data_IF_983671431174
#
_entry.id   IF_983671431174
#
_cell.length_a   1.000
_cell.length_b   1.000
_cell.length_c   1.000
_cell.angle_alpha   90.00
_cell.angle_beta   90.00
_cell.angle_gamma   90.00
#
_symmetry.space_group_name_H-M   'P 1'
#
loop_
_entity.id
_entity.type
_entity.pdbx_description
1 polymer ?
#
# COMPACT_ATOMS: atom_id res chain seq x y z
N UNK A 1 -15.88 -4.65 2.86
CA UNK A 1 -14.53 -5.12 2.00
C UNK A 1 -14.84 -6.55 1.69
N UNK A 2 -14.01 -6.47 0.59
CA UNK A 2 -14.27 -7.89 -0.73
C UNK A 2 -13.05 -8.27 -0.82
N UNK A 3 -12.80 -9.59 -0.48
CA UNK A 3 -11.33 -10.28 -1.00
C UNK A 3 -11.63 -11.92 -1.67
N UNK A 4 -11.31 -11.58 -3.06
CA UNK A 4 -11.75 -11.78 -4.28
C UNK A 4 -10.43 -13.19 -4.29
N UNK A 5 -10.41 -14.19 -4.42
CA UNK A 5 -9.36 -15.27 -4.22
C UNK A 5 -9.60 -15.88 -5.89
N UNK A 6 -8.19 -15.68 -6.00
CA UNK A 6 -7.39 -16.12 -6.93
C UNK A 6 -6.10 -16.78 -7.07
N UNK A 7 -5.95 -16.88 -5.69
CA UNK A 7 -4.41 -17.68 -5.15
C UNK A 7 -4.93 -18.54 -4.15
N UNK A 8 -3.91 -19.67 -4.10
CA UNK A 8 -3.82 -20.51 -3.53
C UNK A 8 -3.82 -20.41 -1.71
N UNK A 9 -4.68 -20.45 -1.09
CA UNK A 9 -4.48 -19.45 0.51
C UNK A 9 -3.20 -20.39 1.03
N UNK A 10 -3.07 -21.74 0.77
CA UNK A 10 -1.86 -22.39 1.79
C UNK A 10 -0.68 -21.16 1.47
N UNK A 11 -0.02 -20.62 -0.04
CA UNK A 11 0.80 -19.72 0.21
C UNK A 11 0.83 -19.19 0.86
N UNK A 12 -0.21 -18.28 1.37
CA UNK A 12 -0.38 -17.42 2.30
C UNK A 12 -0.13 -17.47 3.62
N UNK A 13 -0.04 -18.58 3.92
CA UNK A 13 0.16 -19.03 5.05
C UNK A 13 1.68 -19.15 5.41
N UNK A 14 2.18 -18.82 4.81
CA UNK A 14 3.79 -18.93 4.39
C UNK A 14 4.01 -17.23 5.07
N UNK A 15 3.45 -16.22 4.67
CA UNK A 15 3.21 -15.04 5.27
C UNK A 15 3.16 -14.75 6.42
N UNK A 16 3.69 -13.66 7.26
CA UNK A 16 3.51 -13.20 8.55
C UNK A 16 2.30 -12.44 8.37
N UNK A 17 1.24 -13.04 8.55
CA UNK A 17 -0.24 -12.36 8.30
C UNK A 17 -0.27 -10.96 9.50
N UNK A 18 0.33 -11.12 10.59
CA UNK A 18 0.07 -9.77 11.58
C UNK A 18 0.42 -8.61 10.82
N UNK A 19 1.74 -9.05 10.22
CA UNK A 19 2.29 -7.80 9.61
C UNK A 19 1.68 -7.52 8.63
N UNK A 20 1.23 -8.14 7.77
CA UNK A 20 0.89 -7.66 6.36
C UNK A 20 -0.45 -7.61 6.57
N UNK A 21 -1.22 -7.94 7.66
CA UNK A 21 -2.81 -7.28 7.92
C UNK A 21 -2.56 -5.68 8.62
N UNK A 22 -1.14 -5.34 9.45
CA UNK A 22 -0.85 -3.87 9.90
C UNK A 22 -0.95 -3.39 9.16
N UNK A 23 0.43 -3.90 7.71
CA UNK A 23 0.44 -2.89 6.52
C UNK A 23 -0.43 -2.78 5.63
N UNK A 24 -1.71 -3.75 5.42
CA UNK A 24 -2.60 -3.24 4.86
C UNK A 24 -3.59 -1.84 5.38
N UNK A 25 -3.66 -2.06 6.58
CA UNK A 25 -4.62 -1.27 7.46
C UNK A 25 -3.90 0.04 7.35
N UNK A 26 -2.59 0.07 7.54
CA UNK A 26 -2.19 1.54 7.85
C UNK A 26 -2.01 2.32 5.97
N UNK A 27 -2.34 1.13 4.97
CA UNK A 27 -2.47 1.67 4.00
C UNK A 27 -4.03 2.30 3.16
N UNK A 28 -4.99 0.92 3.69
CA UNK A 28 -5.99 1.78 4.26
C UNK A 28 -6.56 2.84 4.70
N UNK A 29 -6.01 3.22 5.67
CA UNK A 29 -6.57 4.74 6.58
C UNK A 29 -5.25 5.53 5.67
N UNK A 30 -4.40 5.39 5.23
CA UNK A 30 -4.03 6.57 4.37
C UNK A 30 -4.96 7.36 3.24
N UNK A 31 -5.52 5.46 2.74
CA UNK A 31 -6.42 6.27 1.51
C UNK A 31 -7.53 7.11 1.83
N UNK A 32 -8.28 6.34 2.91
CA UNK A 32 -8.98 6.90 3.33
C UNK A 32 -8.87 8.54 4.23
N UNK A 33 -7.43 8.83 4.19
CA UNK A 33 -7.50 10.45 4.60
C UNK A 33 -7.34 10.92 3.30
N UNK A 34 -6.71 10.30 2.21
CA UNK A 34 -6.57 11.51 0.91
C UNK A 34 -7.68 11.27 0.10
N UNK A 35 -8.60 10.48 0.42
CA UNK A 35 -10.09 10.44 -0.25
C UNK A 35 -10.70 11.84 -0.26
N UNK A 36 -11.50 12.14 -1.63
CA UNK A 36 -12.82 13.15 -1.15
C UNK A 36 -13.26 13.01 -0.49
N UNK A 37 -12.94 14.52 0.62
CA UNK A 37 -13.79 14.66 1.76
C UNK A 37 -14.96 14.78 2.18
N UNK A 38 -15.69 15.14 0.60
CA UNK A 38 -17.28 15.30 0.29
C UNK A 38 -18.08 13.61 0.13
N UNK A 39 -16.87 12.76 -0.83
CA UNK A 39 -17.67 11.44 -1.24
C UNK A 39 -16.56 10.59 -1.34
N UNK A 40 -16.29 9.87 -0.34
CA UNK A 40 -15.10 9.14 -0.25
C UNK A 40 -15.21 7.62 -0.87
N UNK A 41 -14.07 7.21 -1.46
CA UNK A 41 -14.33 6.37 -2.43
C UNK A 41 -13.34 5.13 -1.99
N UNK A 42 -12.95 4.53 -1.98
CA UNK A 42 -11.66 3.61 -1.42
C UNK A 42 -12.00 2.04 -2.08
N UNK A 43 -11.06 1.64 -2.72
CA UNK A 43 -11.36 0.49 -3.54
C UNK A 43 -9.97 -0.42 -3.10
N UNK A 44 -10.25 -2.02 -2.78
CA UNK A 44 -9.44 -2.64 -2.52
C UNK A 44 -9.34 -4.18 -3.59
N UNK A 45 -8.13 -4.08 -3.97
CA UNK A 45 -7.78 -5.82 -5.25
C UNK A 45 -7.31 -6.43 -4.82
N UNK A 46 -6.84 -7.30 -5.22
CA UNK A 46 -6.51 -8.65 -4.88
C UNK A 46 -6.00 -9.24 -6.23
N UNK A 47 -4.49 -9.49 -6.18
CA UNK A 47 -4.54 -10.42 -7.81
C UNK A 47 -2.94 -11.20 -7.40
N UNK A 48 -2.56 -11.79 -8.51
CA UNK A 48 -1.69 -12.38 -8.87
C UNK A 48 -0.84 -12.66 -9.45
N UNK A 49 0.19 -11.86 -9.94
CA UNK A 49 1.00 -11.08 -10.95
C UNK A 49 2.30 -11.92 -10.58
N UNK A 50 3.25 -12.82 -11.78
CA UNK A 50 4.03 -12.82 -11.78
C UNK A 50 4.96 -13.38 -10.23
N UNK A 51 4.01 -14.44 -9.79
CA UNK A 51 4.40 -15.30 -8.50
C UNK A 51 4.54 -13.94 -7.20
N UNK A 52 3.74 -12.97 -7.57
CA UNK A 52 3.74 -12.02 -6.47
C UNK A 52 2.21 -11.69 -6.29
N UNK A 53 1.68 -11.80 -4.83
CA UNK A 53 0.52 -11.25 -4.32
C UNK A 53 0.51 -9.59 -4.42
N UNK A 54 -0.72 -9.19 -5.29
CA UNK A 54 -0.83 -7.82 -5.22
C UNK A 54 -2.08 -7.10 -5.04
N UNK A 55 -1.96 -6.34 -3.87
CA UNK A 55 -2.70 -5.72 -3.22
C UNK A 55 -3.06 -4.34 -3.85
N UNK A 56 -3.96 -3.75 -4.40
CA UNK A 56 -3.94 -2.33 -4.57
C UNK A 56 -5.23 -2.18 -4.20
N UNK A 57 -4.75 -0.67 -3.47
CA UNK A 57 -5.48 -0.07 -2.78
C UNK A 57 -5.51 1.39 -3.34
N UNK A 58 -6.73 1.64 -3.95
CA UNK A 58 -7.42 2.70 -5.00
C UNK A 58 -8.00 3.77 -4.10
N UNK A 59 -8.35 5.03 -4.04
CA UNK A 59 -8.56 6.65 -3.17
C UNK A 59 -8.98 7.42 -4.66
N UNK A 60 -10.17 7.92 -4.63
CA UNK A 60 -10.21 9.10 -5.56
C UNK A 60 -10.60 10.26 -4.85
N UNK A 61 -10.15 11.66 -5.62
CA UNK A 61 -9.38 12.55 -4.61
C UNK A 61 -8.23 13.02 -5.39
N UNK A 62 -7.14 13.65 -4.94
CA UNK A 62 -6.23 13.92 -5.74
C UNK A 62 -5.49 12.79 -5.50
N UNK A 63 -4.40 13.21 -6.85
CA UNK A 63 -3.74 12.36 -7.42
C UNK A 63 -2.14 12.66 -6.22
N UNK A 64 -1.29 11.48 -5.87
CA UNK A 64 -0.24 12.04 -4.87
C UNK A 64 0.72 12.75 -6.26
N UNK A 65 1.31 13.54 -5.35
CA UNK A 65 2.56 15.04 -6.06
C UNK A 65 3.24 14.53 -6.02
N UNK A 66 4.14 14.71 -7.15
CA UNK A 66 5.21 14.13 -7.95
C UNK A 66 6.30 14.47 -6.54
N UNK A 67 6.20 15.38 -5.72
CA UNK A 67 6.99 15.46 -4.56
C UNK A 67 6.80 13.65 -3.75
N UNK A 68 5.31 13.57 -3.98
CA UNK A 68 5.31 12.24 -3.03
C UNK A 68 5.86 11.23 -3.73
N UNK A 69 5.93 11.21 -5.22
CA UNK A 69 6.29 9.90 -5.94
C UNK A 69 8.07 9.71 -5.65
N UNK A 70 8.11 10.60 -5.58
CA UNK A 70 9.51 10.76 -5.37
C UNK A 70 10.01 9.86 -4.12
N UNK A 71 9.56 11.06 -3.01
CA UNK A 71 9.70 10.20 -1.68
C UNK A 71 9.53 8.87 -1.73
N UNK A 72 8.58 8.30 -2.34
CA UNK A 72 8.51 7.20 -2.28
C UNK A 72 9.40 5.94 -2.38
N UNK A 73 10.71 5.99 -3.22
CA UNK A 73 12.06 5.61 -2.93
C UNK A 73 12.58 5.48 -2.16
N UNK A 74 12.19 6.76 -0.93
CA UNK A 74 13.03 7.02 0.62
C UNK A 74 12.30 7.24 1.57
N UNK A 75 10.81 6.27 1.39
CA UNK A 75 10.00 6.43 2.87
C UNK A 75 10.60 6.20 4.12
N UNK A 76 12.25 5.72 4.32
CA UNK A 76 12.52 5.39 5.44
C UNK A 76 13.54 6.97 5.60
N UNK A 77 14.07 7.65 4.78
CA UNK A 77 14.23 9.13 4.83
C UNK A 77 13.16 9.76 5.23
N UNK A 78 12.35 9.58 4.72
CA UNK A 78 11.31 10.77 5.08
C UNK A 78 10.37 10.76 5.64
N UNK A 79 10.00 9.46 6.35
CA UNK A 79 9.80 9.38 7.73
C UNK A 79 10.16 10.28 9.10
N UNK A 80 12.09 10.42 8.81
CA UNK A 80 12.22 10.94 10.00
C UNK A 80 11.84 12.54 9.50
N UNK A 81 11.84 13.01 8.43
CA UNK A 81 10.83 14.20 8.24
C UNK A 81 9.40 14.45 8.18
N UNK A 82 8.85 13.63 7.96
CA UNK A 82 7.53 13.42 8.64
C UNK A 82 7.02 13.94 9.99
N UNK A 83 8.09 13.45 10.86
CA UNK A 83 8.15 14.19 12.22
C UNK A 83 7.83 15.88 12.61
N UNK A 84 8.35 15.85 11.47
CA UNK A 84 8.02 17.14 11.67
C UNK A 84 7.07 17.80 10.62
N UNK A 85 5.85 17.41 10.17
CA UNK A 85 5.23 17.52 9.13
C UNK A 85 3.93 17.85 10.36
N UNK A 86 3.12 18.54 9.51
CA UNK A 86 1.64 18.24 10.41
C UNK A 86 0.32 16.91 10.26
N UNK A 87 1.25 15.99 9.39
CA UNK A 87 0.57 14.94 9.24
C UNK A 87 1.53 13.71 9.18
N UNK A 88 2.45 13.22 10.86
CA UNK A 88 3.24 12.45 10.16
C UNK A 88 3.33 10.75 10.03
N UNK A 89 1.04 10.93 10.41
CA UNK A 89 1.13 9.66 10.18
C UNK A 89 1.43 8.88 8.81
N UNK A 90 1.23 9.90 7.78
CA UNK A 90 1.40 9.42 6.12
C UNK A 90 2.97 8.86 6.05
N UNK A 91 3.92 9.10 6.40
CA UNK A 91 5.35 8.86 6.34
C UNK A 91 5.25 7.44 6.87
N UNK A 92 5.14 7.64 8.09
CA UNK A 92 5.51 6.28 9.24
C UNK A 92 4.68 5.56 8.49
N UNK A 93 3.21 5.27 8.61
CA UNK A 93 2.43 4.34 7.64
C UNK A 93 2.80 3.79 6.88
N UNK A 94 3.08 4.47 5.65
CA UNK A 94 4.08 3.32 4.34
C UNK A 94 5.16 3.33 4.20
N UNK A 95 5.80 3.59 5.38
CA UNK A 95 7.11 3.23 5.78
C UNK A 95 7.29 1.98 6.21
N UNK A 96 6.50 1.84 7.15
CA UNK A 96 6.07 0.50 7.88
C UNK A 96 5.56 -0.67 6.63
N UNK A 97 4.67 -0.13 5.60
CA UNK A 97 4.22 -0.81 4.95
C UNK A 97 5.31 -1.34 3.66
N UNK A 98 6.40 0.16 3.81
CA UNK A 98 7.19 -0.66 2.58
C UNK A 98 8.21 -1.53 3.09
N UNK A 99 8.69 -1.88 4.52
CA UNK A 99 9.37 -2.81 5.06
C UNK A 99 8.75 -3.86 5.22
N UNK A 100 7.55 -3.97 5.18
CA UNK A 100 6.69 -5.26 5.44
C UNK A 100 6.81 -6.15 3.79
N UNK A 101 6.75 -5.01 3.38
CA UNK A 101 6.76 -5.66 1.45
C UNK A 101 8.51 -6.19 1.16
N UNK A 102 9.42 -5.93 1.23
CA UNK A 102 10.51 -5.87 1.39
C UNK A 102 11.18 -7.19 1.86
N UNK A 103 10.74 -7.26 3.65
CA UNK A 103 11.09 -8.47 3.79
C UNK A 103 10.02 -9.49 3.24
N UNK A 104 9.30 -9.44 2.64
CA UNK A 104 8.42 -10.56 2.35
C UNK A 104 8.94 -11.01 0.49
N UNK A 105 9.86 -9.82 0.25
CA UNK A 105 10.23 -10.40 -0.86
C UNK A 105 9.59 -9.29 -1.56
N UNK A 106 8.54 -8.17 -1.82
CA UNK A 106 7.86 -7.73 -2.66
C UNK A 106 8.13 -6.10 -2.75
N UNK A 107 7.03 -5.64 -2.89
CA UNK A 107 7.79 -3.96 -3.30
C UNK A 107 6.26 -2.76 -2.81
N UNK A 108 6.34 -1.96 -2.27
CA UNK A 108 5.37 -1.20 -2.67
C UNK A 108 5.83 -0.06 -3.13
N UNK A 109 4.76 0.74 -3.80
CA UNK A 109 4.78 1.07 -5.07
C UNK A 109 3.57 2.38 -5.35
N UNK A 110 3.72 3.52 -5.42
CA UNK A 110 2.96 4.48 -5.58
C UNK A 110 2.42 4.80 -6.85
N UNK A 111 1.06 5.29 -7.42
CA UNK A 111 0.62 5.53 -8.19
C UNK A 111 -0.62 6.40 -8.61
N UNK A 112 -0.12 7.41 -9.67
CA UNK A 112 -1.56 8.29 -10.31
C UNK A 112 -2.27 6.97 -11.56
N UNK A 113 -3.16 6.96 -11.48
CA UNK A 113 -4.13 6.01 -12.25
C UNK A 113 -4.71 7.12 -13.25
N UNK A 114 -4.93 6.98 -14.46
CA UNK A 114 -5.28 7.94 -15.62
C UNK A 114 -6.69 7.79 -15.40
N UNK A 115 -7.67 7.36 -14.70
CA UNK A 115 -9.01 7.37 -14.23
C UNK A 115 -8.78 8.22 -12.79
N UNK A 116 -7.96 8.76 -12.45
CA UNK A 116 -7.95 9.79 -11.42
C UNK A 116 -7.58 9.09 -9.91
N UNK A 117 -7.26 10.27 -8.86
CA UNK A 117 -7.16 9.49 -7.74
C UNK A 117 -5.68 9.14 -7.64
N UNK A 118 -5.94 7.93 -6.30
CA UNK A 118 -4.50 7.71 -5.80
C UNK A 118 -4.19 6.09 -5.48
N UNK A 119 -3.15 5.38 -5.83
CA UNK A 119 -3.39 4.00 -5.74
C UNK A 119 -1.79 3.71 -5.25
N UNK A 120 -2.19 3.28 -4.16
CA UNK A 120 -0.90 2.19 -3.73
C UNK A 120 -1.03 0.47 -3.74
N UNK A 121 0.07 0.28 -4.19
CA UNK A 121 0.42 -1.69 -4.53
C UNK A 121 1.15 -1.92 -3.78
N UNK A 122 0.70 -3.11 -2.69
CA UNK A 122 1.62 -3.79 -1.71
C UNK A 122 1.80 -5.01 -2.20
N UNK A 123 2.93 -5.53 -2.86
CA UNK A 123 3.47 -7.04 -3.13
C UNK A 123 4.30 -7.23 -2.55
N UNK A 124 3.82 -8.66 -2.28
CA UNK A 124 4.92 -9.84 -1.50
C UNK A 124 4.74 -10.87 -2.17
N UNK A 125 6.21 -11.36 -1.97
CA UNK A 125 6.15 -12.65 -3.11
C UNK A 125 5.62 -14.10 -2.47
N UNK A 126 5.59 -14.85 -3.48
CA UNK A 126 4.81 -16.18 -2.98
C UNK A 126 5.51 -16.86 -3.54
N UNK A 127 5.94 -18.05 -2.18
CA UNK A 127 7.18 -18.76 -2.03
C UNK A 127 6.32 -19.87 -2.89
N UNK A 128 7.17 -20.32 -3.92
CA UNK A 128 6.72 -21.10 -4.85
C UNK A 128 7.80 -22.94 -4.65
N UNK A 129 6.71 -23.76 -4.43
CA UNK A 129 7.44 -24.75 -3.88
C UNK A 129 7.19 -25.68 -4.60
#
# INVERSE_FOLDING_TARGET
FYLQEDCDLSLILSIHLDYLKRALLNILLNALEHADQNQKEVKLTVSVQQDQLVFGIWNNGPSFSEEMLLGAEQLFYQSDQSRNSANPHHGIGLAFSKQVALLHGGRLTLLNPDQGGACVELAVALESK
#
